data_IF_639241609769
#
_entry.id   IF_639241609769
#
_cell.length_a   1.000
_cell.length_b   1.000
_cell.length_c   1.000
_cell.angle_alpha   90.00
_cell.angle_beta   90.00
_cell.angle_gamma   90.00
#
_symmetry.space_group_name_H-M   'P 1'
#
loop_
_entity.id
_entity.type
_entity.pdbx_description
1 polymer ?
#
# COMPACT_ATOMS: atom_id res chain seq x y z
N UNK A 1 24.55 -2.61 12.42
CA UNK A 1 25.56 -1.19 12.43
C UNK A 1 25.48 -0.61 10.84
N UNK A 2 25.53 -1.28 9.91
CA UNK A 2 25.71 -0.62 8.58
C UNK A 2 24.36 0.31 8.42
N UNK A 3 23.72 -0.46 8.76
CA UNK A 3 22.47 1.20 8.74
C UNK A 3 22.78 2.29 9.56
N UNK A 4 22.95 2.19 10.47
CA UNK A 4 23.43 3.44 11.68
C UNK A 4 24.53 4.43 10.97
N UNK A 5 25.15 3.62 10.81
CA UNK A 5 26.83 4.71 10.07
C UNK A 5 26.20 5.20 8.53
N UNK A 6 25.53 4.65 8.03
CA UNK A 6 25.06 5.13 7.11
C UNK A 6 24.04 6.23 6.94
N UNK A 7 23.59 6.07 8.05
CA UNK A 7 22.45 7.45 8.68
C UNK A 7 22.81 8.17 9.37
N UNK A 8 24.49 7.82 9.91
CA UNK A 8 25.51 9.13 10.38
C UNK A 8 25.79 10.02 9.13
N UNK A 9 26.22 9.29 8.45
CA UNK A 9 27.05 10.07 6.85
C UNK A 9 25.75 10.80 6.46
N UNK A 10 24.49 10.54 6.39
CA UNK A 10 23.59 11.44 5.67
C UNK A 10 23.29 12.26 6.38
N UNK A 11 23.20 12.39 7.64
CA UNK A 11 22.96 14.07 8.53
C UNK A 11 24.48 14.32 8.24
N UNK A 12 25.97 14.14 8.84
CA UNK A 12 26.86 14.94 8.01
C UNK A 12 26.90 15.47 6.31
N UNK A 13 26.16 14.97 5.73
CA UNK A 13 25.81 15.72 4.47
C UNK A 13 24.69 16.31 4.13
N UNK A 14 23.55 16.28 4.69
CA UNK A 14 22.43 16.67 4.52
C UNK A 14 21.43 17.39 5.84
N UNK A 15 22.32 17.34 6.90
CA UNK A 15 21.50 17.48 7.87
C UNK A 15 20.47 17.01 8.34
N UNK A 16 19.25 17.37 8.84
CA UNK A 16 17.86 16.61 9.22
C UNK A 16 17.17 16.75 8.32
N UNK A 17 17.14 17.33 7.41
CA UNK A 17 16.05 17.71 5.97
C UNK A 17 16.20 18.37 5.37
N UNK A 18 15.90 18.79 4.18
CA UNK A 18 16.15 19.98 3.04
C UNK A 18 15.31 21.17 3.34
N UNK A 19 14.80 21.42 4.20
CA UNK A 19 14.16 22.21 4.83
C UNK A 19 13.05 22.77 3.41
N UNK A 20 12.77 21.88 2.76
CA UNK A 20 11.90 21.78 1.34
C UNK A 20 10.79 20.60 1.49
N UNK A 21 9.49 20.65 0.39
CA UNK A 21 8.83 19.35 0.18
C UNK A 21 9.75 18.69 -0.97
N UNK A 22 9.61 17.37 -0.49
CA UNK A 22 10.36 16.77 -1.87
C UNK A 22 9.42 16.41 -3.51
N UNK A 23 8.30 17.50 -3.66
CA UNK A 23 7.97 17.60 -5.38
C UNK A 23 9.21 19.13 -5.51
N UNK A 24 9.56 19.37 -4.27
CA UNK A 24 10.22 21.03 -4.76
C UNK A 24 11.67 20.54 -5.16
N UNK A 25 12.29 19.60 -3.73
CA UNK A 25 13.59 19.08 -3.61
C UNK A 25 13.61 17.77 -3.21
N UNK A 26 14.80 17.34 -3.54
CA UNK A 26 15.04 15.72 -3.02
C UNK A 26 16.47 15.32 -3.14
N UNK A 27 16.52 14.24 -2.21
CA UNK A 27 18.28 13.87 -2.38
C UNK A 27 18.53 12.89 -3.32
N UNK A 28 19.68 12.85 -3.53
CA UNK A 28 19.85 11.50 -4.47
C UNK A 28 19.60 10.28 -4.02
N UNK A 29 19.79 10.40 -2.55
CA UNK A 29 19.93 9.03 -1.65
C UNK A 29 18.36 8.46 -1.75
N UNK A 30 16.89 9.29 -1.67
CA UNK A 30 15.59 9.12 -2.10
C UNK A 30 15.64 8.36 -3.62
N UNK A 31 16.06 8.97 -4.54
CA UNK A 31 16.02 8.66 -5.50
C UNK A 31 16.51 7.19 -5.46
N UNK A 32 17.90 6.78 -5.26
CA UNK A 32 18.30 5.75 -5.53
C UNK A 32 17.73 4.49 -4.49
N UNK A 33 17.06 5.00 -3.21
CA UNK A 33 16.06 4.13 -2.70
C UNK A 33 15.31 3.71 -3.51
N UNK A 34 14.15 4.90 -3.87
CA UNK A 34 13.64 4.38 -4.67
C UNK A 34 13.40 3.10 -5.75
N UNK A 35 14.59 3.66 -6.92
CA UNK A 35 15.07 3.11 -7.84
C UNK A 35 15.68 1.69 -7.10
N UNK A 36 16.24 1.46 -6.21
CA UNK A 36 16.71 0.07 -5.53
C UNK A 36 15.09 -0.62 -5.08
N UNK A 37 14.47 0.00 -4.34
CA UNK A 37 13.15 -0.39 -3.82
C UNK A 37 12.26 -1.15 -5.02
N UNK A 38 12.32 -0.27 -6.02
CA UNK A 38 11.09 -0.58 -7.56
C UNK A 38 11.98 -1.39 -7.78
N UNK A 39 12.86 -2.07 -7.98
CA UNK A 39 13.71 -3.28 -8.73
C UNK A 39 13.58 -4.44 -7.99
N UNK A 40 13.73 -4.12 -6.48
CA UNK A 40 13.63 -5.37 -5.38
C UNK A 40 12.48 -5.82 -5.15
N UNK A 41 11.09 -5.13 -4.99
CA UNK A 41 9.69 -5.40 -5.42
C UNK A 41 9.46 -5.76 -6.80
N UNK A 42 9.72 -5.28 -7.81
CA UNK A 42 9.55 -5.80 -9.04
C UNK A 42 8.55 -5.04 -9.77
N UNK A 43 8.62 -3.70 -9.01
CA UNK A 43 7.72 -2.44 -9.86
C UNK A 43 8.06 -1.52 -10.90
N UNK A 44 7.72 -0.95 -11.55
CA UNK A 44 8.17 -0.01 -12.44
C UNK A 44 8.61 1.23 -11.74
N UNK A 45 8.21 2.34 -10.64
CA UNK A 45 8.80 3.02 -9.79
C UNK A 45 8.44 2.59 -8.06
N UNK A 46 8.83 3.14 -7.66
CA UNK A 46 8.57 3.42 -5.79
C UNK A 46 8.80 4.98 -5.21
N UNK A 47 7.80 5.27 -4.44
CA UNK A 47 7.72 6.49 -3.65
C UNK A 47 7.61 6.12 -1.88
N UNK A 48 8.64 6.78 -1.37
CA UNK A 48 8.89 6.63 -0.04
C UNK A 48 8.41 8.30 0.58
N UNK A 49 7.90 7.33 1.51
CA UNK A 49 7.05 8.37 2.47
C UNK A 49 8.03 8.35 3.66
N UNK A 50 7.51 9.55 5.01
CA UNK A 50 8.07 9.08 6.27
C UNK A 50 7.33 8.10 7.29
N UNK A 51 6.26 7.57 6.64
CA UNK A 51 5.75 6.47 7.57
C UNK A 51 4.83 5.79 6.59
N UNK A 52 4.77 4.71 6.90
CA UNK A 52 4.27 3.90 6.09
C UNK A 52 1.86 3.87 6.35
N UNK A 53 1.97 4.79 7.05
CA UNK A 53 0.55 5.20 7.68
C UNK A 53 0.73 6.24 6.08
N UNK A 54 1.12 7.36 6.60
CA UNK A 54 0.93 8.62 5.31
C UNK A 54 1.39 7.93 4.09
N UNK A 55 2.12 6.87 3.52
CA UNK A 55 2.17 6.22 2.43
C UNK A 55 0.92 5.45 1.50
N UNK A 56 0.11 5.39 2.90
CA UNK A 56 -1.46 4.47 2.64
C UNK A 56 -2.77 5.87 2.37
N UNK A 57 -2.39 6.66 3.25
CA UNK A 57 -3.33 7.33 3.10
C UNK A 57 -2.77 8.55 1.86
N UNK A 58 -2.00 8.76 1.50
CA UNK A 58 -1.64 9.33 0.47
C UNK A 58 -2.18 8.36 -0.67
N UNK A 59 -1.73 7.64 -0.76
CA UNK A 59 -2.50 6.41 -2.11
C UNK A 59 -3.62 5.99 -2.13
N UNK A 60 -4.16 5.97 -1.39
CA UNK A 60 -5.90 6.17 -1.33
C UNK A 60 -6.32 7.23 -1.99
N UNK A 61 -5.64 8.75 -0.88
CA UNK A 61 -6.75 9.95 -1.58
C UNK A 61 -6.13 10.09 -3.12
N UNK A 62 -5.20 9.52 -3.21
CA UNK A 62 -4.73 9.82 -4.84
C UNK A 62 -5.49 9.31 -6.05
N UNK A 63 -5.56 7.98 -5.86
CA UNK A 63 -6.41 7.28 -6.31
C UNK A 63 -7.87 7.01 -6.56
N UNK A 64 -8.55 7.36 -5.65
CA UNK A 64 -9.67 7.68 -5.18
C UNK A 64 -10.83 8.65 -5.35
N UNK A 65 -11.85 8.83 -6.33
CA UNK A 65 -12.21 10.04 -6.91
C UNK A 65 -14.26 9.85 -6.90
N UNK A 66 -15.05 10.79 -7.02
CA UNK A 66 -16.81 10.92 -6.83
C UNK A 66 -16.96 9.47 -7.42
N UNK A 67 -16.24 8.79 -8.61
CA UNK A 67 -16.44 7.59 -9.62
C UNK A 67 -16.24 6.35 -9.10
N UNK A 68 -15.03 5.84 -7.77
CA UNK A 68 -14.67 4.97 -7.34
C UNK A 68 -15.73 4.69 -6.11
N UNK A 69 -15.40 3.02 -5.86
CA UNK A 69 -16.10 2.76 -5.14
C UNK A 69 -15.05 2.22 -4.22
N UNK A 70 -14.94 2.55 -3.10
CA UNK A 70 -13.22 2.30 -2.16
C UNK A 70 -13.86 0.54 -1.07
N UNK A 71 -13.52 -0.57 -1.14
CA UNK A 71 -14.14 -2.04 -0.99
C UNK A 71 -13.15 -2.34 -0.04
N UNK A 72 -12.96 -2.59 1.59
CA UNK A 72 -12.48 -2.49 2.67
C UNK A 72 -12.64 -3.87 3.12
N UNK A 73 -11.68 -4.57 3.49
CA UNK A 73 -11.90 -5.33 4.39
C UNK A 73 -12.26 -4.94 5.67
N UNK A 74 -13.16 -5.54 6.83
CA UNK A 74 -13.62 -5.26 8.01
C UNK A 74 -12.71 -4.92 8.46
N UNK A 75 -11.49 -6.22 8.24
CA UNK A 75 -10.25 -5.98 9.36
C UNK A 75 -9.01 -5.19 9.16
N UNK A 76 -9.50 -3.82 8.31
CA UNK A 76 -8.30 -3.43 7.90
C UNK A 76 -7.53 -2.63 8.63
N UNK A 77 -6.62 -1.75 8.33
CA UNK A 77 -5.52 -1.29 9.31
C UNK A 77 -6.22 -0.27 9.61
N UNK A 78 -5.87 0.97 10.45
CA UNK A 78 -6.85 2.22 10.69
C UNK A 78 -5.47 2.92 9.69
N UNK A 79 -5.42 2.78 9.04
CA UNK A 79 -4.56 3.89 8.15
C UNK A 79 -5.04 4.05 6.29
N UNK A 80 -5.85 2.51 6.52
CA UNK A 80 -6.96 2.09 5.03
C UNK A 80 -7.58 2.99 5.42
N UNK A 81 -8.62 3.08 6.67
CA UNK A 81 -9.47 3.67 7.38
C UNK A 81 -9.30 4.98 7.22
N UNK A 82 -8.43 5.68 7.63
CA UNK A 82 -8.78 7.20 7.45
C UNK A 82 -7.68 7.74 6.11
N UNK A 83 -7.02 7.06 5.48
CA UNK A 83 -7.34 7.18 3.96
C UNK A 83 -8.40 7.14 3.49
N UNK A 84 -9.45 6.37 3.73
CA UNK A 84 -10.68 6.57 3.25
C UNK A 84 -11.38 7.90 3.33
N UNK A 85 -11.36 7.97 4.88
CA UNK A 85 -11.69 9.14 5.24
C UNK A 85 -11.22 10.44 4.59
N UNK A 86 -10.00 10.26 4.44
CA UNK A 86 -9.24 11.24 3.84
C UNK A 86 -10.14 11.75 2.79
N UNK A 87 -10.65 10.88 1.89
CA UNK A 87 -10.43 10.51 0.14
C UNK A 87 -11.90 11.20 0.34
N UNK A 88 -12.57 10.80 1.28
CA UNK A 88 -14.52 10.93 1.62
C UNK A 88 -14.62 12.70 1.73
N UNK A 89 -13.60 12.74 2.73
CA UNK A 89 -13.81 14.02 3.43
C UNK A 89 -13.42 15.55 2.00
N UNK A 90 -12.88 14.94 0.84
CA UNK A 90 -12.66 15.95 -0.12
C UNK A 90 -13.71 16.51 -1.21
N UNK A 91 -13.84 18.06 -0.91
CA UNK A 91 -15.01 18.53 -1.36
C UNK A 91 -15.10 17.58 -3.12
N UNK A 92 -16.34 17.80 -3.72
CA UNK A 92 -16.58 16.90 -5.21
C UNK A 92 -15.66 16.21 -5.64
N UNK A 93 -15.31 15.05 -4.29
CA UNK A 93 -14.71 14.03 -4.86
C UNK A 93 -14.94 13.00 -3.98
N UNK A 94 -16.03 12.63 -3.17
CA UNK A 94 -16.35 11.87 -2.14
C UNK A 94 -16.18 10.30 -2.92
N UNK A 95 -15.64 9.26 -2.77
CA UNK A 95 -16.00 8.05 -3.40
C UNK A 95 -17.25 7.54 -2.70
N UNK A 96 -17.65 6.19 -2.97
CA UNK A 96 -18.43 5.50 -2.32
C UNK A 96 -17.40 4.45 -1.11
N UNK A 97 -18.09 4.70 -0.15
CA UNK A 97 -17.44 3.25 0.60
C UNK A 97 -18.30 2.14 1.32
N UNK A 98 -17.40 0.90 1.21
CA UNK A 98 -18.18 -0.43 1.47
C UNK A 98 -17.14 -1.03 2.07
N UNK A 99 -17.63 -2.12 3.17
CA UNK A 99 -16.58 -2.90 4.20
C UNK A 99 -17.53 -4.15 3.17
N UNK A 100 -16.73 -5.44 3.01
CA UNK A 100 -16.56 -6.88 2.95
C UNK A 100 -16.20 -7.52 4.09
N UNK A 101 -16.63 -8.77 4.64
CA UNK A 101 -16.55 -9.63 5.53
C UNK A 101 -14.98 -9.83 5.55
N UNK A 102 -14.39 -9.85 6.97
CA UNK A 102 -12.59 -10.17 6.67
C UNK A 102 -12.63 -11.64 6.13
N UNK A 103 -11.67 -11.44 5.23
CA UNK A 103 -11.02 -12.40 4.31
C UNK A 103 -11.95 -13.62 3.28
N UNK A 104 -13.15 -12.74 3.23
CA UNK A 104 -14.36 -13.48 2.58
C UNK A 104 -14.56 -12.78 1.09
N UNK A 105 -14.03 -14.25 0.00
CA UNK A 105 -13.98 -13.78 -1.57
C UNK A 105 -15.13 -13.67 -1.70
N UNK A 106 -16.35 -14.47 -1.00
CA UNK A 106 -17.77 -14.28 -1.67
C UNK A 106 -18.21 -12.72 -0.87
N UNK A 107 -17.95 -12.23 -0.02
CA UNK A 107 -18.27 -11.06 0.56
C UNK A 107 -18.04 -9.91 -0.23
N UNK A 108 -16.87 -9.94 -1.00
CA UNK A 108 -15.93 -8.94 -1.81
C UNK A 108 -17.00 -9.19 -2.92
N UNK A 109 -17.11 -10.09 -3.49
CA UNK A 109 -18.12 -10.59 -5.04
C UNK A 109 -18.96 -9.74 -5.01
N UNK A 110 -19.95 -9.86 -4.01
CA UNK A 110 -21.24 -9.36 -3.69
C UNK A 110 -21.21 -8.37 -3.88
N UNK A 111 -20.23 -7.50 -3.29
CA UNK A 111 -20.07 -6.12 -3.23
C UNK A 111 -20.03 -5.23 -4.18
N UNK A 112 -18.55 -5.90 -5.32
CA UNK A 112 -18.21 -5.80 -6.69
C UNK A 112 -19.58 -5.92 -7.60
N UNK A 113 -20.46 -7.00 -7.78
CA UNK A 113 -21.43 -7.17 -8.74
C UNK A 113 -22.60 -6.37 -8.14
N UNK A 114 -22.50 -5.73 -6.90
CA UNK A 114 -24.27 -4.57 -6.78
C UNK A 114 -23.50 -2.93 -6.57
N UNK A 115 -21.50 -2.39 -7.02
CA UNK A 115 -21.35 -1.63 -7.22
C UNK A 115 -22.33 -0.51 -7.97
N UNK A 116 -22.71 0.66 -8.00
CA UNK A 116 -22.95 1.67 -8.79
C UNK A 116 -22.03 1.98 -9.67
N UNK A 117 -21.00 2.59 -8.72
CA UNK A 117 -19.42 3.03 -9.49
C UNK A 117 -18.86 2.74 -10.73
N UNK A 118 -18.03 3.35 -11.07
CA UNK A 118 -18.13 2.77 -12.84
C UNK A 118 -16.24 2.24 -11.83
N UNK A 119 -15.56 2.42 -11.12
CA UNK A 119 -14.45 2.24 -10.59
C UNK A 119 -14.59 1.62 -9.05
N UNK A 120 -13.04 0.83 -9.11
CA UNK A 120 -13.22 0.09 -8.03
C UNK A 120 -12.21 -0.37 -7.46
N UNK A 121 -11.63 0.08 -5.85
CA UNK A 121 -10.10 0.04 -5.27
C UNK A 121 -10.37 -0.93 -4.13
N UNK A 122 -9.82 -2.06 -4.44
CA UNK A 122 -9.96 -2.81 -2.99
C UNK A 122 -9.08 -2.78 -2.44
N UNK A 123 -9.04 -2.78 -0.97
CA UNK A 123 -8.49 -2.33 -0.05
C UNK A 123 -7.99 -3.67 0.80
N UNK A 124 -6.72 -4.06 1.15
CA UNK A 124 -6.44 -5.09 1.69
C UNK A 124 -5.33 -5.04 2.39
N UNK A 125 -4.78 -5.73 3.49
CA UNK A 125 -3.37 -6.06 3.56
C UNK A 125 -2.93 -7.42 4.05
N UNK A 126 -1.78 -7.53 3.32
CA UNK A 126 -0.97 -8.91 2.55
C UNK A 126 -1.11 -10.34 3.76
N UNK A 127 -0.86 -9.97 5.33
CA UNK A 127 -0.97 -10.03 6.18
C UNK A 127 -1.39 -9.26 7.23
N UNK A 128 -2.59 -10.25 7.70
CA UNK A 128 -3.56 -8.64 8.82
C UNK A 128 -2.89 -8.83 9.90
N UNK A 129 -2.53 -7.67 10.64
CA UNK A 129 -2.03 -7.25 11.93
C UNK A 129 -2.90 -7.62 13.23
N UNK A 130 -3.75 -7.88 13.64
CA UNK A 130 -4.86 -8.57 14.32
C UNK A 130 -4.35 -9.78 14.40
N UNK A 131 -5.13 -10.65 13.72
CA UNK A 131 -4.60 -12.31 13.59
C UNK A 131 -3.85 -13.16 12.92
N UNK A 132 -2.72 -12.03 12.47
CA UNK A 132 -1.84 -12.59 12.19
C UNK A 132 -1.86 -13.80 10.46
N UNK A 133 -3.34 -13.66 10.18
CA UNK A 133 -3.38 -14.44 9.22
C UNK A 133 -3.48 -13.94 7.62
N UNK A 134 -3.47 -14.38 6.69
CA UNK A 134 -3.17 -13.94 5.22
C UNK A 134 -4.13 -13.50 4.55
N UNK A 135 -3.97 -13.19 3.38
CA UNK A 135 -5.54 -12.83 2.79
C UNK A 135 -5.54 -13.99 1.77
N UNK A 136 -6.70 -14.08 0.96
CA UNK A 136 -6.53 -15.15 0.03
C UNK A 136 -6.59 -14.45 -1.04
N UNK A 137 -5.13 -14.11 -1.06
CA UNK A 137 -5.68 -13.19 -2.18
C UNK A 137 -5.33 -13.53 -4.00
N UNK A 138 -5.40 -14.41 -4.18
CA UNK A 138 -5.59 -15.53 -5.24
C UNK A 138 -7.06 -15.38 -5.70
N UNK A 139 -7.70 -15.84 -4.79
CA UNK A 139 -9.59 -15.43 -5.08
C UNK A 139 -9.54 -14.33 -5.50
N UNK A 140 -9.06 -13.27 -4.43
CA UNK A 140 -9.10 -11.63 -4.47
C UNK A 140 -8.74 -11.51 -5.76
N UNK A 141 -7.63 -11.34 -6.17
CA UNK A 141 -7.38 -10.97 -7.46
C UNK A 141 -7.98 -11.62 -8.79
N UNK A 142 -8.60 -12.91 -8.40
CA UNK A 142 -9.45 -13.38 -9.73
C UNK A 142 -10.75 -13.14 -10.21
N UNK A 143 -11.44 -12.53 -8.32
CA UNK A 143 -12.69 -11.42 -8.64
C UNK A 143 -12.03 -10.17 -9.17
N UNK A 144 -11.20 -9.77 -8.49
CA UNK A 144 -10.77 -8.44 -8.67
C UNK A 144 -11.14 -8.17 -10.53
N UNK A 145 -10.15 -8.84 -10.71
CA UNK A 145 -9.86 -8.88 -12.80
C UNK A 145 -11.12 -9.41 -13.03
N UNK A 146 -12.46 -10.36 -12.91
CA UNK A 146 -13.54 -10.23 -13.36
C UNK A 146 -14.25 -8.98 -13.03
N UNK A 147 -14.19 -8.07 -12.64
CA UNK A 147 -15.01 -7.04 -12.59
C UNK A 147 -14.12 -5.68 -12.02
N UNK A 148 -13.18 -5.92 -12.90
CA UNK A 148 -12.42 -4.64 -13.77
C UNK A 148 -11.84 -3.82 -12.07
N UNK A 149 -11.58 -4.77 -11.07
CA UNK A 149 -11.29 -3.51 -9.91
C UNK A 149 -9.95 -3.82 -9.35
N UNK A 150 -9.31 -2.96 -9.12
CA UNK A 150 -7.77 -2.68 -8.74
C UNK A 150 -7.86 -3.09 -7.18
N UNK A 151 -6.42 -4.12 -6.92
CA UNK A 151 -6.06 -4.11 -5.32
C UNK A 151 -5.27 -3.11 -5.00
N UNK A 152 -5.57 -2.68 -4.23
CA UNK A 152 -4.08 -1.62 -3.42
C UNK A 152 -3.45 -2.44 -2.16
N UNK A 153 -2.62 -3.09 -1.93
CA UNK A 153 -2.49 -4.34 -1.08
C UNK A 153 -1.45 -3.59 -0.17
N UNK A 154 -1.40 -3.47 1.60
CA UNK A 154 -0.48 -3.42 2.29
C UNK A 154 -0.20 -4.19 2.96
N UNK A 155 1.32 -4.18 2.48
CA UNK A 155 1.83 -5.46 2.88
C UNK A 155 3.12 -5.32 3.97
N UNK A 156 2.80 -4.23 4.92
CA UNK A 156 3.70 -3.97 6.02
C UNK A 156 4.47 -4.85 6.73
N UNK A 157 3.10 -6.22 6.40
CA UNK A 157 3.59 -7.36 7.74
C UNK A 157 4.32 -8.52 6.44
N UNK A 158 3.90 -8.73 5.32
CA UNK A 158 4.69 -9.81 4.68
C UNK A 158 6.04 -8.76 4.03
N UNK A 159 6.59 -7.60 3.62
CA UNK A 159 7.72 -7.34 3.83
C UNK A 159 8.96 -7.70 4.61
N UNK A 160 9.43 -8.16 3.96
CA UNK A 160 11.08 -8.86 4.60
C UNK A 160 10.76 -10.60 5.92
N UNK A 161 9.59 -10.98 5.57
CA UNK A 161 9.12 -11.50 6.21
C UNK A 161 8.83 -13.04 4.95
N UNK A 162 7.93 -12.92 3.97
CA UNK A 162 7.15 -13.53 3.30
C UNK A 162 8.11 -13.71 2.02
N UNK A 163 8.27 -14.90 1.05
CA UNK A 163 8.37 -14.86 0.06
C UNK A 163 10.52 -14.97 -0.06
N UNK A 164 11.16 -15.79 -1.10
CA UNK A 164 12.37 -16.23 -1.23
C UNK A 164 13.17 -15.05 -0.94
N UNK A 165 13.19 -14.27 -1.92
CA UNK A 165 13.42 -12.81 -1.79
C UNK A 165 13.69 -11.51 -0.38
N UNK A 166 12.22 -11.95 0.19
CA UNK A 166 11.42 -11.02 1.41
C UNK A 166 10.75 -10.14 0.96
N UNK A 167 10.35 -10.23 -0.69
CA UNK A 167 9.67 -9.11 -1.00
C UNK A 167 8.15 -9.02 -0.96
N UNK A 168 7.53 -9.96 0.27
CA UNK A 168 5.91 -10.06 0.35
C UNK A 168 5.49 -11.20 0.10
N UNK A 169 4.15 -11.11 0.01
CA UNK A 169 3.04 -12.09 -0.29
C UNK A 169 2.95 -11.80 -1.80
N UNK A 170 3.25 -10.81 -2.27
CA UNK A 170 2.89 -10.63 -4.10
C UNK A 170 4.19 -11.85 -4.72
N UNK A 171 5.53 -11.67 -3.88
CA UNK A 171 6.14 -13.03 -4.61
C UNK A 171 5.78 -14.25 -4.05
N UNK A 172 5.79 -14.70 -2.74
CA UNK A 172 5.43 -15.43 -1.92
C UNK A 172 3.85 -16.67 -2.81
N UNK A 173 3.11 -15.58 -3.19
CA UNK A 173 1.98 -16.00 -4.53
C UNK A 173 1.97 -15.75 -5.81
N UNK A 174 3.23 -15.28 -6.31
CA UNK A 174 3.89 -15.06 -7.36
C UNK A 174 2.77 -14.07 -8.50
N UNK A 175 1.86 -13.43 -7.62
CA UNK A 175 0.80 -12.31 -7.81
C UNK A 175 1.47 -10.97 -8.19
N UNK A 176 3.08 -10.71 -8.13
CA UNK A 176 3.41 -9.60 -8.46
C UNK A 176 3.05 -8.73 -9.97
N UNK A 177 2.63 -9.37 -10.71
CA UNK A 177 2.30 -8.98 -11.94
C UNK A 177 0.68 -8.47 -12.17
N UNK A 178 0.17 -8.94 -11.06
CA UNK A 178 -1.54 -8.62 -11.35
C UNK A 178 -1.73 -7.99 -10.48
N UNK A 179 -1.01 -7.53 -9.05
CA UNK A 179 -1.40 -6.59 -8.14
C UNK A 179 -0.35 -5.17 -8.31
N UNK A 180 -1.23 -3.49 -9.04
CA UNK A 180 -0.56 -2.97 -9.37
C UNK A 180 0.15 -1.88 -8.16
N UNK A 181 -0.38 -2.18 -7.12
CA UNK A 181 -0.47 -1.17 -5.89
C UNK A 181 0.60 -1.71 -4.31
N UNK A 182 1.28 -1.63 -4.24
CA UNK A 182 1.77 -2.47 -3.11
C UNK A 182 2.32 -1.39 -2.04
N UNK A 183 1.87 -1.01 -0.89
CA UNK A 183 2.37 -0.47 0.37
C UNK A 183 3.00 -1.07 1.05
N UNK A 184 4.39 -0.97 1.40
CA UNK A 184 4.96 -1.35 3.26
C UNK A 184 5.44 -0.45 3.75
N UNK A 185 6.46 -0.72 5.09
CA UNK A 185 6.94 -0.25 5.43
C UNK A 185 8.48 -0.79 6.13
N UNK A 186 9.11 0.18 6.02
CA UNK A 186 10.25 0.17 6.86
C UNK A 186 10.63 -0.40 8.66
N UNK A 187 9.51 0.44 9.25
CA UNK A 187 9.07 0.02 10.78
C UNK A 187 8.81 -1.34 11.37
N UNK A 188 8.72 -2.19 10.75
CA UNK A 188 8.54 -3.12 11.28
C UNK A 188 9.94 -4.23 10.56
N UNK A 189 9.98 -4.85 10.01
CA UNK A 189 10.89 -5.94 9.70
C UNK A 189 12.47 -5.68 9.36
N UNK A 190 12.82 -4.55 8.96
CA UNK A 190 13.97 -3.90 8.66
C UNK A 190 14.21 -2.46 9.57
N UNK A 191 13.55 -2.70 10.69
CA UNK A 191 13.47 -1.77 11.86
C UNK A 191 14.03 -0.47 11.97
N UNK A 192 13.51 0.08 10.59
CA UNK A 192 13.79 1.97 10.30
C UNK A 192 12.66 2.65 10.38
N UNK A 193 12.34 3.88 9.73
CA UNK A 193 11.94 5.02 9.95
C UNK A 193 11.16 5.14 8.20
N UNK A 194 9.63 4.99 7.89
CA UNK A 194 9.24 5.29 6.42
C UNK A 194 8.46 3.80 6.64
#
# INVERSE_FOLDING_TARGET
LEAKEAAKKAIDRFACGLSSSRPQATTIEHVQLEKRLAKWFGFETCLTFTTGYQAMLGTIAALADKDTTLILDSYSHACILDGTFLAAGTPGRAPEVRFFNHNSAKSLERILKSRERKNALVLIEGVYSLDGDRAHLKEFVEICERYEAVIVIDDAHGTGTLGERGTGILEETGLRDRVPVCVSTFSKTFGGIG
#
